data_IF_934767895058
#
_entry.id   IF_934767895058
#
_cell.length_a   1.000
_cell.length_b   1.000
_cell.length_c   1.000
_cell.angle_alpha   90.00
_cell.angle_beta   90.00
_cell.angle_gamma   90.00
#
_symmetry.space_group_name_H-M   'P 1'
#
loop_
_entity.id
_entity.type
_entity.pdbx_description
1 polymer ?
#
# COMPACT_ATOMS: atom_id res chain seq x y z
N UNK A 1 -3.77 -30.52 11.02
CA UNK A 1 -4.51 -28.92 10.52
C UNK A 1 -3.70 -28.41 9.37
N UNK A 2 -3.80 -28.40 8.09
CA UNK A 2 -3.50 -28.20 7.03
C UNK A 2 -3.69 -26.46 6.54
N UNK A 3 -3.82 -25.21 7.23
CA UNK A 3 -3.89 -24.16 7.59
C UNK A 3 -4.34 -23.43 6.02
N UNK A 4 -5.76 -23.34 5.21
CA UNK A 4 -5.97 -22.71 4.51
C UNK A 4 -4.97 -21.65 4.18
N UNK A 5 -4.43 -21.75 3.50
CA UNK A 5 -3.52 -20.62 2.41
C UNK A 5 -4.50 -19.63 1.82
N UNK A 6 -4.47 -18.12 2.65
CA UNK A 6 -5.79 -17.04 2.60
C UNK A 6 -5.40 -16.11 1.85
N UNK A 7 -5.46 -15.28 1.01
CA UNK A 7 -4.74 -13.65 0.90
C UNK A 7 -4.57 -13.37 2.00
N UNK A 8 -3.01 -12.89 2.24
CA UNK A 8 -2.89 -12.03 3.21
C UNK A 8 -4.04 -10.78 3.69
N UNK A 9 -4.18 -10.46 4.79
CA UNK A 9 -4.64 -9.58 5.75
C UNK A 9 -4.30 -8.02 4.91
N UNK A 10 -5.73 -7.42 5.03
CA UNK A 10 -5.39 -5.67 4.11
C UNK A 10 -3.73 -5.42 5.15
N UNK A 11 -2.89 -4.56 4.71
CA UNK A 11 -2.05 -4.23 5.05
C UNK A 11 -2.68 -3.31 6.63
N UNK A 12 -2.03 -2.77 7.41
CA UNK A 12 -3.04 -2.53 8.65
C UNK A 12 -2.83 -0.83 8.58
N UNK A 13 -2.48 0.15 9.65
CA UNK A 13 -2.67 1.69 9.27
C UNK A 13 -1.99 2.38 8.73
N UNK A 14 -3.01 2.26 7.06
CA UNK A 14 -2.56 2.90 5.69
C UNK A 14 -2.57 4.53 5.93
N UNK A 15 -1.66 5.42 5.70
CA UNK A 15 -1.94 6.84 6.34
C UNK A 15 -1.20 7.61 4.84
N UNK A 16 -2.07 8.49 4.48
CA UNK A 16 -1.66 8.74 3.25
C UNK A 16 -1.58 10.45 3.54
N UNK A 17 0.17 11.69 3.37
CA UNK A 17 0.52 12.52 3.08
C UNK A 17 0.41 13.29 2.27
N UNK A 18 -0.06 14.09 1.35
CA UNK A 18 -0.02 14.86 0.62
C UNK A 18 0.63 16.56 0.85
N UNK A 19 1.70 16.54 0.26
CA UNK A 19 2.47 17.13 0.23
C UNK A 19 2.78 18.12 -1.27
N UNK A 20 2.15 19.30 -1.38
CA UNK A 20 2.10 19.79 -2.67
C UNK A 20 1.77 18.82 -3.60
N UNK A 21 2.37 18.55 -4.60
CA UNK A 21 2.27 17.70 -6.22
C UNK A 21 2.85 16.18 -5.80
N UNK A 22 2.92 15.54 -4.27
CA UNK A 22 3.39 14.37 -4.29
C UNK A 22 2.25 13.67 -2.56
N UNK A 23 2.25 12.90 -3.21
CA UNK A 23 1.43 11.99 -1.84
C UNK A 23 2.47 10.85 -1.54
N UNK A 24 2.53 10.92 0.08
CA UNK A 24 3.70 9.64 1.07
C UNK A 24 2.69 9.16 1.53
N UNK A 25 2.29 7.62 0.94
CA UNK A 25 1.61 6.82 1.76
C UNK A 25 2.52 5.84 2.17
N UNK A 26 2.20 5.67 3.75
CA UNK A 26 2.80 4.82 4.49
C UNK A 26 1.41 4.34 4.93
N UNK A 27 2.14 2.78 5.20
CA UNK A 27 1.27 1.09 5.57
C UNK A 27 1.89 0.45 6.70
N UNK A 28 1.41 0.00 7.33
CA UNK A 28 1.66 -1.01 8.51
C UNK A 28 1.52 -2.71 7.47
N UNK A 29 2.33 -3.38 8.36
CA UNK A 29 2.46 -5.01 8.00
C UNK A 29 1.10 -5.47 8.03
N UNK A 30 0.43 -6.33 7.48
CA UNK A 30 -0.63 -7.17 7.92
C UNK A 30 -0.15 -7.95 9.05
N UNK A 31 -0.92 -7.75 9.78
CA UNK A 31 -1.30 -8.56 11.30
C UNK A 31 -1.15 -10.24 10.83
N UNK A 32 -1.76 -10.29 9.68
CA UNK A 32 -2.33 -12.24 9.56
C UNK A 32 -1.53 -12.12 8.07
N UNK A 33 -0.21 -13.10 7.45
CA UNK A 33 -0.33 -13.10 6.41
C UNK A 33 -1.12 -14.21 5.81
N UNK A 34 -2.00 -14.77 6.49
CA UNK A 34 -2.90 -16.05 5.72
C UNK A 34 -2.23 -17.14 5.61
N UNK A 35 -0.73 -17.33 6.19
CA UNK A 35 -0.04 -18.51 5.88
C UNK A 35 0.51 -18.42 4.71
N UNK A 36 0.80 -17.47 3.55
CA UNK A 36 1.72 -17.34 2.60
C UNK A 36 2.71 -15.70 3.26
N UNK A 37 3.51 -15.46 3.08
CA UNK A 37 4.57 -14.86 3.70
C UNK A 37 4.57 -13.92 2.52
N UNK A 38 3.98 -12.33 2.70
CA UNK A 38 3.95 -11.49 1.74
C UNK A 38 5.24 -11.18 1.06
N UNK A 39 5.00 -11.23 0.13
CA UNK A 39 6.12 -11.03 -0.77
C UNK A 39 6.28 -9.54 -1.75
N UNK A 40 5.13 -8.60 -1.42
CA UNK A 40 5.36 -7.39 -1.57
C UNK A 40 4.10 -6.53 -1.49
N UNK A 41 3.68 -5.41 -2.02
CA UNK A 41 2.45 -4.61 -1.86
C UNK A 41 2.65 -3.93 -2.98
N UNK A 42 0.92 -3.82 -3.00
CA UNK A 42 0.38 -2.88 -3.97
C UNK A 42 0.04 -1.48 -3.89
N UNK A 43 0.23 -0.51 -4.37
CA UNK A 43 0.03 0.99 -3.99
C UNK A 43 -0.66 1.38 -4.69
N UNK A 44 -2.51 1.84 -4.72
CA UNK A 44 -2.67 2.40 -5.86
C UNK A 44 -3.66 3.69 -5.31
N UNK A 45 -3.59 4.80 -6.14
CA UNK A 45 -4.22 6.00 -6.03
C UNK A 45 -5.12 6.06 -6.78
N UNK A 46 -6.19 7.03 -6.11
CA UNK A 46 -7.66 6.65 -6.72
C UNK A 46 -7.22 7.81 -8.17
N UNK A 47 -6.12 8.45 -8.00
CA UNK A 47 -6.08 9.15 -9.91
C UNK A 47 -5.41 7.71 -11.29
N UNK A 48 -5.58 6.46 -10.41
CA UNK A 48 -5.07 5.85 -11.36
C UNK A 48 -3.42 5.50 -11.50
N UNK A 49 -3.07 5.68 -10.43
CA UNK A 49 -1.53 5.83 -10.16
C UNK A 49 -1.36 4.75 -9.65
N UNK A 50 -0.48 3.57 -9.80
CA UNK A 50 -0.07 2.29 -9.42
C UNK A 50 1.46 2.05 -8.91
N UNK A 51 1.82 1.45 -7.89
CA UNK A 51 3.18 1.34 -7.79
C UNK A 51 3.11 -0.42 -7.25
N UNK A 52 3.71 -1.15 -7.84
CA UNK A 52 4.02 -2.23 -7.18
C UNK A 52 5.18 -2.16 -6.31
N UNK A 53 5.27 -2.95 -5.37
CA UNK A 53 6.56 -2.97 -4.25
C UNK A 53 6.74 -4.11 -4.10
N UNK A 54 7.90 -5.08 -4.95
CA UNK A 54 8.68 -6.28 -4.68
C UNK A 54 9.59 -6.47 -3.68
N UNK A 55 8.80 -5.30 -2.25
CA UNK A 55 10.15 -5.82 -1.18
C UNK A 55 8.79 -5.84 -0.02
N UNK A 56 8.58 -7.26 0.37
CA UNK A 56 8.10 -7.40 1.77
C UNK A 56 8.24 -6.54 3.16
N UNK A 57 9.55 -5.88 2.93
CA UNK A 57 10.04 -4.83 3.90
C UNK A 57 9.62 -3.21 3.75
N UNK A 58 8.32 -3.05 2.35
CA UNK A 58 9.05 -1.54 2.60
C UNK A 58 7.38 -1.26 2.90
N UNK A 59 7.18 -0.08 3.41
CA UNK A 59 6.33 0.42 4.48
C UNK A 59 5.71 1.52 4.10
N UNK A 60 6.44 1.94 2.89
CA UNK A 60 6.19 3.22 2.47
C UNK A 60 6.33 3.38 1.03
N UNK A 61 5.55 4.56 0.44
CA UNK A 61 5.84 4.67 -1.35
C UNK A 61 5.44 6.28 -1.44
N UNK A 62 6.05 7.16 -2.44
CA UNK A 62 6.04 8.63 -2.58
C UNK A 62 5.34 8.29 -4.22
N UNK A 63 4.32 8.88 -4.26
CA UNK A 63 3.67 9.29 -5.38
C UNK A 63 3.96 11.15 -5.79
N UNK A 64 5.25 11.22 -6.43
CA UNK A 64 5.41 12.08 -7.12
C UNK A 64 4.87 12.73 -8.38
N UNK A 65 4.75 14.00 -8.96
CA UNK A 65 3.70 14.59 -9.86
C UNK A 65 2.19 14.41 -10.10
N UNK A 66 1.69 14.45 -8.77
CA UNK A 66 0.31 14.62 -8.90
C UNK A 66 -0.35 16.13 -8.67
N UNK A 67 -1.15 16.40 -9.70
CA UNK A 67 -2.24 17.24 -9.76
C UNK A 67 -2.43 18.12 -8.21
N UNK A 68 -2.03 19.54 -7.99
CA UNK A 68 -2.08 19.82 -7.04
C UNK A 68 -4.09 20.16 -6.91
N UNK A 69 -3.82 20.63 -5.73
CA UNK A 69 -5.48 20.66 -5.41
C UNK A 69 -6.55 19.78 -5.45
N UNK A 70 -5.91 18.33 -5.97
CA UNK A 70 -6.85 17.31 -6.19
C UNK A 70 -6.68 16.26 -4.87
N UNK A 71 -8.08 15.71 -4.54
CA UNK A 71 -8.28 14.42 -3.60
C UNK A 71 -8.23 13.13 -3.76
N UNK A 72 -6.48 12.55 -3.37
CA UNK A 72 -6.35 11.11 -3.91
C UNK A 72 -6.61 10.32 -2.60
N UNK A 73 -7.37 9.00 -3.47
CA UNK A 73 -7.55 8.04 -2.29
C UNK A 73 -6.54 6.92 -2.32
N UNK A 74 -5.48 6.77 -1.29
CA UNK A 74 -4.53 5.44 -1.42
C UNK A 74 -5.12 4.22 -1.05
N UNK A 75 -5.25 3.24 -1.84
CA UNK A 75 -5.01 1.89 -1.32
C UNK A 75 -3.86 0.86 -1.36
N UNK A 76 -3.85 0.12 -0.51
CA UNK A 76 -2.81 -0.90 -0.28
C UNK A 76 -3.24 -2.26 -0.20
N UNK A 77 -2.85 -3.19 -0.64
CA UNK A 77 -3.15 -4.76 -0.97
C UNK A 77 -1.60 -5.39 -0.72
#
# INVERSE_FOLDING_TARGET
TTKRRTVPAAPGAVSATSSGTSVKVTWSAPGDDGGSPVTGYEVTLGDGHQVEIADPDSRSTVFARLKDGTSYTARVR
#
